data_IF_513775072156
#
_entry.id   IF_513775072156
#
_cell.length_a   1.000
_cell.length_b   1.000
_cell.length_c   1.000
_cell.angle_alpha   90.00
_cell.angle_beta   90.00
_cell.angle_gamma   90.00
#
_symmetry.space_group_name_H-M   'P 1'
#
loop_
_entity.id
_entity.type
_entity.pdbx_description
1 polymer ?
#
# COMPACT_ATOMS: atom_id res chain seq x y z
N UNK A 1 -2.65 -9.21 -12.54
CA UNK A 1 -2.14 -7.73 -12.40
C UNK A 1 -1.50 -7.03 -11.67
N UNK A 2 -0.12 -6.62 -11.59
CA UNK A 2 0.51 -6.19 -10.41
C UNK A 2 -0.18 -4.99 -9.51
N UNK A 3 0.23 -5.12 -8.50
CA UNK A 3 -0.54 -4.21 -7.35
C UNK A 3 0.86 -3.18 -6.82
N UNK A 4 0.70 -2.02 -6.94
CA UNK A 4 1.40 -1.16 -6.10
C UNK A 4 1.13 -1.02 -4.91
N UNK A 5 2.13 -1.51 -4.03
CA UNK A 5 2.53 -1.88 -2.66
C UNK A 5 3.09 -0.40 -1.95
N UNK A 6 2.55 0.13 -1.15
CA UNK A 6 3.12 1.31 -0.78
C UNK A 6 3.41 1.25 0.74
N UNK A 7 4.17 0.96 1.55
CA UNK A 7 4.79 0.88 3.02
C UNK A 7 4.96 2.27 3.70
N UNK A 8 4.29 2.18 5.16
CA UNK A 8 4.46 3.08 5.83
C UNK A 8 4.83 2.91 7.33
N UNK A 9 5.41 3.85 7.95
CA UNK A 9 5.58 3.26 9.39
C UNK A 9 4.37 3.80 9.79
N UNK A 10 3.60 3.20 11.30
CA UNK A 10 2.52 4.32 11.97
C UNK A 10 2.94 5.07 12.94
N UNK A 11 2.42 5.30 13.85
CA UNK A 11 2.86 6.56 14.88
C UNK A 11 3.90 5.26 16.05
N UNK A 12 3.47 4.13 16.25
CA UNK A 12 4.31 3.01 16.63
C UNK A 12 5.34 2.52 16.21
N UNK A 13 6.09 3.11 14.96
CA UNK A 13 6.87 2.43 14.49
C UNK A 13 6.84 1.15 13.47
N UNK A 14 5.37 0.61 13.67
CA UNK A 14 5.24 -0.58 12.74
C UNK A 14 4.76 -0.66 11.56
N UNK A 15 5.10 -1.33 10.62
CA UNK A 15 4.98 -0.98 9.17
C UNK A 15 2.73 -1.42 8.84
N UNK A 16 2.87 -0.89 7.68
CA UNK A 16 1.48 -0.99 7.65
C UNK A 16 1.70 -0.68 5.78
N UNK A 17 1.04 -1.40 5.48
CA UNK A 17 0.54 -1.54 3.61
C UNK A 17 -0.32 -0.66 3.03
N UNK A 18 -0.46 -0.19 1.97
CA UNK A 18 -1.68 0.19 1.43
C UNK A 18 -1.32 -0.55 -0.33
N UNK A 19 -1.90 -1.23 -0.55
CA UNK A 19 -1.95 -1.82 -1.72
C UNK A 19 -3.08 -1.44 -3.07
N UNK A 20 -2.79 -1.18 -3.93
CA UNK A 20 -3.33 -0.08 -4.94
C UNK A 20 -3.37 -1.32 -5.97
N UNK A 21 -4.39 -1.76 -6.71
CA UNK A 21 -4.71 -2.76 -7.36
C UNK A 21 -4.98 -1.97 -8.93
N UNK A 22 -4.81 -1.29 -9.17
CA UNK A 22 -5.30 -0.25 -10.38
C UNK A 22 -4.33 0.99 -10.57
N UNK A 23 -3.06 1.01 -9.44
CA UNK A 23 -2.03 2.20 -10.12
C UNK A 23 -1.71 1.87 -11.76
N UNK A 24 -1.38 2.66 -11.60
CA UNK A 24 -0.32 3.36 -13.26
C UNK A 24 0.75 2.79 -12.95
N UNK A 25 1.15 1.56 -14.13
CA UNK A 25 2.63 1.13 -14.42
C UNK A 25 3.41 1.89 -14.57
N UNK A 26 5.08 2.01 -13.91
CA UNK A 26 5.93 2.68 -14.74
C UNK A 26 6.07 4.11 -13.40
N UNK A 27 5.47 4.09 -12.83
CA UNK A 27 5.94 5.54 -11.82
C UNK A 27 7.49 5.82 -11.50
N UNK A 28 7.56 6.86 -11.54
CA UNK A 28 8.64 6.75 -10.71
C UNK A 28 8.37 7.13 -9.37
N UNK A 29 10.35 7.33 -8.66
CA UNK A 29 10.26 7.52 -7.05
C UNK A 29 9.75 8.46 -6.84
N UNK A 30 9.84 9.70 -7.49
CA UNK A 30 9.73 10.97 -7.04
C UNK A 30 8.26 11.21 -6.74
N UNK A 31 7.56 10.51 -7.98
CA UNK A 31 5.96 10.86 -8.26
C UNK A 31 5.39 9.99 -7.28
N UNK A 32 6.01 8.89 -6.21
CA UNK A 32 5.03 7.78 -5.94
C UNK A 32 5.56 8.18 -4.25
N UNK A 33 6.90 9.19 -4.01
CA UNK A 33 7.38 9.23 -2.68
C UNK A 33 5.90 10.34 -2.79
N UNK A 34 6.05 11.49 -3.61
CA UNK A 34 5.01 12.76 -3.03
C UNK A 34 3.56 12.58 -3.21
N UNK A 35 3.34 11.38 -3.59
CA UNK A 35 2.12 10.98 -3.13
C UNK A 35 2.00 10.25 -1.95
N UNK A 36 2.88 9.89 -1.30
CA UNK A 36 2.54 9.18 0.12
C UNK A 36 2.67 10.43 0.87
N UNK A 37 3.96 11.32 0.76
CA UNK A 37 4.05 12.32 1.49
C UNK A 37 2.34 12.90 1.83
N UNK A 38 1.56 13.81 0.92
CA UNK A 38 0.24 13.98 0.54
C UNK A 38 -0.55 13.31 1.30
N UNK A 39 -0.47 12.04 1.47
CA UNK A 39 -1.23 10.69 2.13
C UNK A 39 -1.27 11.43 3.26
N UNK A 40 0.02 11.31 3.67
CA UNK A 40 0.46 11.40 5.67
C UNK A 40 -0.50 13.05 5.59
N UNK A 41 -0.09 14.33 4.69
CA UNK A 41 -0.61 15.45 5.24
C UNK A 41 -2.38 15.23 5.41
N UNK A 42 -3.05 14.05 4.57
CA UNK A 42 -4.34 14.90 5.05
C UNK A 42 -4.62 14.25 6.23
N UNK A 43 -3.61 13.06 6.75
CA UNK A 43 -3.90 12.48 8.38
C UNK A 43 -5.90 11.95 8.76
N UNK A 44 -6.15 11.40 7.30
CA UNK A 44 -7.56 10.76 6.75
C UNK A 44 -7.30 9.44 7.38
N UNK A 45 -6.04 8.78 7.25
CA UNK A 45 -5.84 7.53 7.91
C UNK A 45 -5.83 7.15 9.35
N UNK A 46 -6.96 6.92 9.84
CA UNK A 46 -6.34 6.42 11.44
C UNK A 46 -7.34 5.46 11.98
N UNK A 47 -6.41 4.41 13.38
CA UNK A 47 -7.65 3.55 13.35
C UNK A 47 -7.61 3.35 15.16
N UNK A 48 -8.58 3.66 15.64
CA UNK A 48 -8.41 3.40 17.03
C UNK A 48 -7.75 5.01 17.66
N UNK A 49 -7.96 6.11 17.33
CA UNK A 49 -7.11 7.65 17.55
C UNK A 49 -5.67 7.65 16.92
N UNK A 50 -5.30 6.63 16.36
CA UNK A 50 -3.71 6.29 15.63
C UNK A 50 -3.82 6.91 14.37
N UNK A 51 -2.52 7.35 13.87
CA UNK A 51 -2.45 7.25 12.61
C UNK A 51 -1.98 6.36 12.13
N UNK A 52 -2.00 5.63 10.85
CA UNK A 52 -1.82 4.46 10.15
C UNK A 52 -0.83 4.77 9.34
N UNK A 53 -0.38 5.81 8.80
CA UNK A 53 0.53 6.29 7.86
C UNK A 53 1.11 7.60 8.71
N UNK A 54 2.54 7.36 8.85
CA UNK A 54 3.33 8.43 9.41
C UNK A 54 5.09 8.75 8.49
N UNK A 55 4.91 7.23 8.33
CA UNK A 55 6.49 7.88 7.19
C UNK A 55 6.19 7.03 5.94
N UNK A 56 6.75 7.83 4.76
CA UNK A 56 6.87 6.53 3.66
C UNK A 56 8.43 5.34 4.33
N UNK A 57 8.14 4.41 3.72
CA UNK A 57 9.41 3.40 3.58
C UNK A 57 9.44 2.73 3.11
N UNK A 58 8.35 2.71 2.40
CA UNK A 58 8.84 1.99 0.74
C UNK A 58 7.95 1.86 -0.19
N UNK A 59 7.93 1.68 -1.51
CA UNK A 59 7.13 1.29 -2.54
C UNK A 59 7.47 0.48 -3.55
N UNK A 60 6.80 -0.20 -4.05
CA UNK A 60 7.35 -1.78 -5.32
C UNK A 60 5.73 -2.10 -6.09
N UNK A 61 6.30 -2.43 -6.98
CA UNK A 61 5.02 -2.99 -7.79
C UNK A 61 5.37 -4.86 -7.37
N UNK A 62 4.32 -5.77 -6.86
CA UNK A 62 4.18 -6.60 -6.22
C UNK A 62 3.26 -7.49 -7.58
N UNK A 63 3.63 -8.68 -7.73
CA UNK A 63 2.78 -10.06 -8.68
C UNK A 63 2.02 -10.98 -7.68
N UNK A 64 1.11 -11.52 -7.58
CA UNK A 64 0.64 -12.32 -6.53
C UNK A 64 -0.03 -13.44 -7.96
N UNK A 65 0.91 -14.39 -7.68
CA UNK A 65 0.18 -15.95 -8.30
C UNK A 65 -1.11 -16.69 -7.94
N UNK A 66 -1.86 -17.00 -8.06
CA UNK A 66 -2.39 -17.67 -7.53
C UNK A 66 -2.56 -19.52 -8.74
N UNK A 67 -2.11 -20.14 -7.78
CA UNK A 67 -2.03 -21.95 -8.10
C UNK A 67 -2.92 -22.68 -7.47
N UNK A 68 -4.35 -22.70 -7.39
CA UNK A 68 -5.19 -23.07 -6.50
C UNK A 68 -5.42 -24.27 -7.11
N UNK A 69 -4.72 -25.51 -6.51
CA UNK A 69 -4.98 -27.15 -6.42
C UNK A 69 -6.77 -27.33 -6.51
N UNK A 70 -7.35 -26.66 -5.72
CA UNK A 70 -8.44 -26.90 -5.52
C UNK A 70 -9.54 -25.58 -5.19
N UNK A 71 -10.71 -25.90 -5.31
CA UNK A 71 -11.52 -24.35 -5.59
C UNK A 71 -13.43 -24.57 -5.46
N UNK A 72 -13.57 -24.87 -4.01
CA UNK A 72 -15.15 -25.30 -3.18
C UNK A 72 -16.00 -23.90 -3.91
N UNK A 73 -15.47 -22.82 -3.95
CA UNK A 73 -16.54 -22.00 -4.01
C UNK A 73 -16.96 -21.70 -5.66
N UNK A 74 -16.83 -22.84 -6.66
CA UNK A 74 -17.54 -22.22 -7.88
C UNK A 74 -18.52 -22.45 -7.50
N UNK A 75 -19.60 -21.60 -8.08
CA UNK A 75 -21.26 -21.21 -7.84
C UNK A 75 -21.59 -21.59 -10.04
#
# INVERSE_FOLDING_TARGET
>A
MKQLDLEFLNAAGKTQHLKLKYAKQDLDEGTVRLAMEKMIDTKLFQKEGQLLYVTPKAAQYVETLHEPIFDDNKL
#
